data_IF_631684838503
#
_entry.id   IF_631684838503
#
_cell.length_a   1.000
_cell.length_b   1.000
_cell.length_c   1.000
_cell.angle_alpha   90.00
_cell.angle_beta   90.00
_cell.angle_gamma   90.00
#
_symmetry.space_group_name_H-M   'P 1'
#
loop_
_entity.id
_entity.type
_entity.pdbx_description
1 polymer ?
#
# COMPACT_ATOMS: atom_id res chain seq x y z
N UNK A 1 -4.50 -14.91 3.36
CA UNK A 1 -4.57 -13.39 4.06
C UNK A 1 -3.94 -12.84 2.86
N UNK A 2 -5.49 -12.05 2.22
CA UNK A 2 -4.60 -11.11 1.03
C UNK A 2 -4.28 -9.81 2.00
N UNK A 3 -3.32 -9.32 1.41
CA UNK A 3 -2.36 -7.87 2.32
C UNK A 3 -2.28 -6.92 1.45
N UNK A 4 -2.50 -5.60 2.27
CA UNK A 4 -2.63 -4.39 1.57
C UNK A 4 -0.62 -3.89 2.00
N UNK A 5 0.33 -4.07 0.97
CA UNK A 5 1.20 -3.78 0.68
C UNK A 5 1.79 -2.47 0.37
N UNK A 6 1.94 -1.76 1.48
CA UNK A 6 2.49 0.05 0.49
C UNK A 6 4.42 -0.35 0.81
N UNK A 7 4.84 -0.01 -0.18
CA UNK A 7 6.14 -0.19 -0.53
C UNK A 7 6.59 0.57 -1.84
N UNK A 8 7.85 0.73 -1.22
CA UNK A 8 8.76 1.36 -1.84
C UNK A 8 10.03 1.11 -2.29
N UNK A 9 10.64 1.73 -3.36
CA UNK A 9 12.09 0.59 -3.97
C UNK A 9 13.37 1.10 -3.72
N UNK A 10 12.85 2.55 -3.20
CA UNK A 10 14.17 3.27 -2.73
C UNK A 10 14.48 4.31 -1.60
N UNK A 11 13.96 3.40 -0.52
CA UNK A 11 13.93 4.00 1.22
C UNK A 11 15.14 4.19 1.37
N UNK A 12 16.31 3.59 1.20
CA UNK A 12 17.44 3.90 1.18
C UNK A 12 18.05 5.11 0.79
N UNK A 13 17.72 5.79 -0.10
CA UNK A 13 18.19 6.63 -0.94
C UNK A 13 17.40 8.08 -0.39
N UNK A 14 16.57 7.91 0.13
CA UNK A 14 15.86 9.22 0.75
C UNK A 14 16.59 10.21 1.92
N UNK A 15 16.49 11.03 1.90
CA UNK A 15 16.97 12.02 2.88
C UNK A 15 15.82 11.86 4.13
N UNK A 16 15.81 12.63 5.15
CA UNK A 16 15.60 12.21 6.56
C UNK A 16 14.10 13.06 6.40
N UNK A 17 13.94 14.69 5.42
CA UNK A 17 12.96 15.49 5.01
C UNK A 17 11.91 14.26 4.26
N UNK A 18 12.52 13.51 2.92
CA UNK A 18 12.21 12.78 2.30
C UNK A 18 11.35 11.76 2.87
N UNK A 19 11.90 11.27 3.39
CA UNK A 19 11.76 10.18 4.55
C UNK A 19 10.09 10.41 5.31
N UNK A 20 9.91 11.55 6.38
CA UNK A 20 8.78 12.00 6.83
C UNK A 20 7.38 11.88 5.69
N UNK A 21 8.01 12.35 4.23
CA UNK A 21 6.84 12.98 3.56
C UNK A 21 6.74 11.64 2.53
N UNK A 22 7.38 10.88 3.01
CA UNK A 22 6.70 9.11 2.36
C UNK A 22 6.05 8.43 3.29
N UNK A 23 6.63 8.67 4.74
CA UNK A 23 5.98 8.17 5.55
C UNK A 23 4.10 8.45 5.53
N UNK A 24 3.95 10.12 5.84
CA UNK A 24 2.53 10.74 5.34
C UNK A 24 1.86 10.15 4.33
N UNK A 25 2.75 10.10 3.39
CA UNK A 25 2.31 9.87 1.92
C UNK A 25 1.55 7.84 2.19
N UNK A 26 2.32 7.21 2.68
CA UNK A 26 2.01 5.80 3.06
C UNK A 26 1.04 5.64 3.98
N UNK A 27 0.29 6.52 4.95
CA UNK A 27 -0.10 6.83 5.89
C UNK A 27 -1.85 7.32 4.85
N UNK A 28 -1.55 8.37 4.78
CA UNK A 28 -2.66 8.89 3.60
C UNK A 28 -3.45 7.53 2.98
N UNK A 29 -2.06 7.20 1.93
CA UNK A 29 -3.05 5.68 1.00
C UNK A 29 -3.47 5.12 1.47
N UNK A 30 -2.86 4.68 3.25
CA UNK A 30 -3.51 3.52 4.30
C UNK A 30 -5.04 3.66 4.57
N UNK A 31 -5.37 4.80 4.24
CA UNK A 31 -6.38 5.68 4.98
C UNK A 31 -7.40 5.64 3.99
N UNK A 32 -7.07 5.64 2.90
CA UNK A 32 -7.81 6.01 1.55
C UNK A 32 -8.20 4.82 1.22
N UNK A 33 -7.71 3.32 1.27
CA UNK A 33 -7.39 2.13 0.88
C UNK A 33 -8.84 1.89 2.02
N UNK A 34 -8.36 1.95 2.98
CA UNK A 34 -9.37 1.75 3.98
C UNK A 34 -10.68 2.15 4.40
N UNK A 35 -10.73 3.24 4.21
CA UNK A 35 -11.86 4.27 3.66
C UNK A 35 -12.80 3.79 2.70
N UNK A 36 -12.28 3.79 1.65
CA UNK A 36 -12.58 2.49 0.48
C UNK A 36 -13.39 1.10 0.51
N UNK A 37 -12.90 0.80 1.61
CA UNK A 37 -13.47 -1.12 1.90
C UNK A 37 -12.51 -1.47 1.48
N UNK A 38 -11.46 -1.37 0.44
CA UNK A 38 -10.17 -2.29 0.00
C UNK A 38 -10.05 -3.52 1.09
N UNK A 39 -10.04 -3.63 1.95
CA UNK A 39 -9.77 -4.52 2.56
C UNK A 39 -10.98 -5.62 3.03
N UNK A 40 -12.03 -4.97 3.07
CA UNK A 40 -13.26 -5.80 3.16
C UNK A 40 -13.84 -6.62 1.63
N UNK A 41 -13.37 -5.55 0.24
CA UNK A 41 -13.69 -5.93 -0.84
C UNK A 41 -12.79 -7.56 -1.13
N UNK A 42 -11.33 -6.81 -0.39
CA UNK A 42 -10.38 -8.22 -0.83
C UNK A 42 -10.85 -9.28 -0.22
N UNK A 43 -11.37 -9.25 1.39
CA UNK A 43 -11.50 -10.62 2.06
C UNK A 43 -12.99 -11.22 1.40
N UNK A 44 -14.18 -10.05 0.87
CA UNK A 44 -14.98 -11.07 0.24
C UNK A 44 -14.83 -12.10 -1.08
N UNK A 45 -13.50 -11.28 -1.85
CA UNK A 45 -13.16 -11.91 -3.15
C UNK A 45 -12.41 -12.89 -2.61
N UNK A 46 -11.49 -13.32 -2.01
CA UNK A 46 -10.69 -14.40 -1.33
C UNK A 46 -12.22 -15.19 -0.85
N UNK A 47 -13.01 -14.84 -0.28
CA UNK A 47 -14.56 -15.72 0.00
C UNK A 47 -15.11 -16.60 -1.12
N UNK A 48 -14.90 -16.09 -1.63
CA UNK A 48 -15.39 -16.31 -3.36
C UNK A 48 -15.00 -16.99 -4.23
N UNK A 49 -13.71 -16.90 -4.46
CA UNK A 49 -12.86 -17.70 -4.78
C UNK A 49 -11.89 -18.75 -4.07
N UNK A 50 -12.61 -19.90 -3.63
CA UNK A 50 -11.52 -20.71 -3.07
C UNK A 50 -10.41 -21.30 -3.31
N UNK A 51 -9.46 -20.82 -2.65
CA UNK A 51 -7.95 -20.96 -2.99
C UNK A 51 -7.02 -20.22 -3.59
N UNK A 52 -7.33 -18.63 -4.02
CA UNK A 52 -7.07 -17.55 -4.81
C UNK A 52 -6.66 -16.54 -3.48
N UNK A 53 -5.33 -15.99 -3.53
CA UNK A 53 -4.76 -14.74 -2.50
C UNK A 53 -4.97 -13.65 -3.56
N UNK A 54 -5.51 -12.52 -3.24
CA UNK A 54 -5.81 -11.50 -4.00
C UNK A 54 -5.20 -10.36 -3.27
N UNK A 55 -3.71 -9.98 -3.53
CA UNK A 55 -3.10 -8.62 -3.16
C UNK A 55 -3.06 -7.64 -3.74
N UNK A 56 -3.39 -6.45 -3.00
CA UNK A 56 -2.93 -5.19 -3.98
C UNK A 56 -1.61 -4.65 -3.32
N UNK A 57 -1.17 -4.06 -4.28
CA UNK A 57 0.38 -3.36 -4.19
C UNK A 57 0.16 -2.09 -4.44
N UNK A 58 0.43 -1.28 -3.80
CA UNK A 58 0.90 0.12 -4.15
C UNK A 58 2.33 0.56 -3.95
N UNK A 59 2.73 0.81 -5.11
CA UNK A 59 4.29 1.26 -5.33
C UNK A 59 4.54 2.93 -5.46
N UNK A 60 5.27 3.70 -4.48
CA UNK A 60 5.83 4.86 -4.92
C UNK A 60 7.32 4.60 -5.30
N UNK A 61 7.45 6.00 -6.58
CA UNK A 61 9.15 5.99 -6.55
C UNK A 61 9.12 7.65 -6.54
N UNK A 62 10.55 8.26 -5.97
CA UNK A 62 10.73 9.12 -5.43
C UNK A 62 11.59 9.48 -6.53
N UNK A 63 11.18 10.06 -7.77
CA UNK A 63 11.92 10.81 -8.22
C UNK A 63 13.05 11.80 -8.03
N UNK A 64 14.26 11.75 -7.70
CA UNK A 64 15.14 13.67 -7.26
C UNK A 64 15.24 13.96 -8.80
N UNK A 65 14.56 15.28 -8.84
CA UNK A 65 14.47 16.45 -9.75
C UNK A 65 15.76 16.88 -9.23
#
# INVERSE_FOLDING_TARGET
MGDILVETKNEEHLKVQEYVQYLKTKENVREFLDKAGIEAFLRSAEKSVNGLTVDVIVRFSVEKK
#
